data_IF_539546789898
#
_entry.id   IF_539546789898
#
_cell.length_a   1.000
_cell.length_b   1.000
_cell.length_c   1.000
_cell.angle_alpha   90.00
_cell.angle_beta   90.00
_cell.angle_gamma   90.00
#
_symmetry.space_group_name_H-M   'P 1'
#
loop_
_entity.id
_entity.type
_entity.pdbx_description
1 polymer ?
#
# COMPACT_ATOMS: atom_id res chain seq x y z
N UNK A 1 21.31 1.39 -3.78
CA UNK A 1 21.01 1.05 -2.82
C UNK A 1 19.29 0.42 -2.68
N UNK A 2 18.90 -0.27 -2.55
CA UNK A 2 17.52 -0.59 -2.88
C UNK A 2 17.01 -0.19 -1.35
N UNK A 3 16.24 0.56 -0.98
CA UNK A 3 15.72 1.20 -0.04
C UNK A 3 14.59 0.01 0.13
N UNK A 4 14.71 -1.10 0.94
CA UNK A 4 13.37 -2.26 0.86
C UNK A 4 11.92 -1.72 1.53
N UNK A 5 10.96 -1.06 0.93
CA UNK A 5 9.96 -0.81 1.23
C UNK A 5 9.05 -2.20 1.39
N UNK A 6 9.11 -2.81 2.23
CA UNK A 6 8.30 -3.94 2.55
C UNK A 6 6.46 -3.40 2.52
N UNK A 7 5.60 -4.00 2.23
CA UNK A 7 4.29 -3.49 2.89
C UNK A 7 3.03 -4.28 2.78
N UNK A 8 2.36 -4.19 3.33
CA UNK A 8 1.09 -5.21 3.46
C UNK A 8 0.02 -4.31 2.70
N UNK A 9 -1.11 -4.80 1.45
CA UNK A 9 -1.55 -3.74 0.86
C UNK A 9 -3.35 -4.85 1.18
N UNK A 10 -3.78 -4.28 1.34
CA UNK A 10 -5.28 -4.59 1.22
C UNK A 10 -6.78 -3.92 0.63
N UNK A 11 -7.43 -4.29 -0.13
CA UNK A 11 -8.61 -2.95 -0.14
C UNK A 11 -9.87 -4.06 -0.43
N UNK A 12 -10.94 -4.31 0.77
CA UNK A 12 -12.16 -4.79 0.60
C UNK A 12 -13.55 -4.11 -0.28
N UNK A 13 -13.75 -4.59 -1.04
CA UNK A 13 -15.01 -4.12 -2.22
C UNK A 13 -16.31 -3.74 -1.26
N UNK A 14 -16.51 -4.94 -0.03
CA UNK A 14 -18.04 -4.70 0.49
C UNK A 14 -17.75 -3.70 1.87
N UNK A 15 -16.70 -2.98 2.35
CA UNK A 15 -16.45 -1.93 2.96
C UNK A 15 -15.69 -0.89 2.18
N UNK A 16 -15.30 -0.72 1.04
CA UNK A 16 -14.73 0.30 0.62
C UNK A 16 -13.53 1.08 1.16
N UNK A 17 -12.70 0.54 1.91
CA UNK A 17 -11.68 0.33 3.13
C UNK A 17 -10.35 -0.29 2.41
N UNK A 18 -9.86 0.42 1.24
CA UNK A 18 -8.44 0.32 1.12
C UNK A 18 -7.13 0.39 2.51
N UNK A 19 -6.61 -0.47 2.95
CA UNK A 19 -5.50 -0.15 3.75
C UNK A 19 -4.56 -0.48 3.93
N UNK A 20 -2.89 -0.66 4.70
CA UNK A 20 -1.91 -0.42 4.43
C UNK A 20 -0.93 -0.93 5.74
N UNK A 21 -0.19 -1.90 5.64
CA UNK A 21 1.22 -1.29 6.92
C UNK A 21 2.49 -1.20 5.82
N UNK A 22 3.26 -0.18 5.96
CA UNK A 22 4.47 0.39 5.78
C UNK A 22 5.58 -0.28 6.28
N UNK A 23 6.21 -1.71 5.82
CA UNK A 23 7.71 -1.96 6.50
C UNK A 23 8.60 -1.25 5.75
N UNK A 24 9.44 -0.25 6.36
CA UNK A 24 10.42 -0.05 6.14
C UNK A 24 11.66 0.04 7.03
N UNK A 25 13.45 0.39 6.51
CA UNK A 25 14.37 0.68 7.32
C UNK A 25 14.29 1.29 8.84
N UNK A 26 13.69 0.20 10.00
CA UNK A 26 13.33 1.68 11.30
C UNK A 26 14.28 2.69 11.12
N UNK A 27 15.16 2.82 11.27
CA UNK A 27 15.76 4.26 10.80
C UNK A 27 15.50 5.60 9.90
N UNK A 28 13.99 5.48 9.23
CA UNK A 28 13.34 6.13 8.22
C UNK A 28 12.59 6.57 9.30
N UNK A 29 12.20 5.90 10.40
CA UNK A 29 10.52 6.60 10.92
C UNK A 29 11.30 7.69 11.58
N UNK A 30 11.98 8.96 11.86
CA UNK A 30 12.28 10.04 12.33
C UNK A 30 11.62 10.96 10.88
N UNK A 31 11.88 10.45 9.79
CA UNK A 31 11.79 10.83 8.56
C UNK A 31 10.02 10.61 8.08
N UNK A 32 9.62 10.48 8.69
CA UNK A 32 7.99 10.25 7.97
C UNK A 32 7.30 11.60 8.51
N UNK A 33 6.80 11.83 8.04
CA UNK A 33 5.67 13.09 7.88
C UNK A 33 4.41 12.70 7.43
N UNK A 34 3.47 13.60 7.97
CA UNK A 34 1.95 14.16 7.16
C UNK A 34 2.23 15.03 6.26
N UNK A 35 2.01 14.96 5.31
CA UNK A 35 1.48 16.22 4.08
C UNK A 35 0.42 16.64 3.55
N UNK A 36 -0.09 17.93 4.18
CA UNK A 36 -1.34 18.68 4.24
C UNK A 36 -1.14 19.10 2.69
N UNK A 37 -1.68 19.09 1.71
CA UNK A 37 -1.80 19.79 0.31
C UNK A 37 -3.01 19.89 -0.54
N UNK A 38 -3.33 21.66 -0.33
CA UNK A 38 -4.53 22.01 -0.52
C UNK A 38 -3.86 22.71 -1.96
N UNK A 39 -4.83 22.28 -3.20
CA UNK A 39 -4.04 22.40 -4.85
C UNK A 39 -5.69 23.70 -4.94
N UNK A 40 -4.80 24.56 -6.06
CA UNK A 40 -5.53 25.76 -6.54
C UNK A 40 -6.82 25.48 -7.13
N UNK A 41 -7.22 24.17 -7.75
CA UNK A 41 -8.62 23.67 -8.49
C UNK A 41 -9.14 23.07 -6.86
N UNK A 42 -9.30 23.43 -5.43
CA UNK A 42 -9.90 23.06 -4.38
C UNK A 42 -9.65 21.37 -3.97
N UNK A 43 -8.79 20.31 -5.05
CA UNK A 43 -8.81 19.47 -4.12
C UNK A 43 -7.45 19.16 -2.85
N UNK A 44 -7.78 18.54 -1.77
CA UNK A 44 -7.39 18.43 -1.03
C UNK A 44 -6.38 16.85 -0.90
N UNK A 45 -5.07 17.06 -0.62
CA UNK A 45 -4.65 15.59 -0.44
C UNK A 45 -4.02 15.68 1.10
N UNK A 46 -3.87 14.37 1.48
CA UNK A 46 -3.22 13.98 3.02
C UNK A 46 -2.85 12.89 3.03
N UNK A 47 -1.41 12.93 3.13
CA UNK A 47 -0.60 11.52 3.02
C UNK A 47 0.45 11.29 3.99
N UNK A 48 1.20 10.25 4.48
CA UNK A 48 2.13 9.83 5.13
C UNK A 48 3.15 9.55 4.27
N UNK A 49 4.53 10.25 4.05
CA UNK A 49 5.37 10.50 3.41
C UNK A 49 6.69 10.63 3.89
N UNK A 50 8.01 10.31 2.93
CA UNK A 50 9.01 10.52 3.78
C UNK A 50 9.84 11.74 3.71
N UNK A 51 10.01 12.66 3.79
CA UNK A 51 10.42 14.18 3.87
C UNK A 51 11.14 14.53 2.42
N UNK A 52 10.50 15.11 1.36
CA UNK A 52 10.89 15.80 -0.03
C UNK A 52 10.04 14.59 -0.89
N UNK A 53 9.51 13.55 -0.56
CA UNK A 53 8.77 12.90 -1.48
C UNK A 53 7.58 13.58 -1.83
N UNK A 54 7.07 13.50 -3.33
CA UNK A 54 5.59 14.49 -3.14
C UNK A 54 4.31 13.68 -3.43
N UNK A 55 4.73 12.32 -3.18
CA UNK A 55 3.52 11.11 -3.41
C UNK A 55 3.83 9.76 -2.90
N UNK A 56 3.09 9.69 -2.26
CA UNK A 56 3.31 8.57 -1.26
C UNK A 56 1.92 7.66 -1.01
N UNK A 57 1.73 7.47 0.16
CA UNK A 57 0.39 6.46 0.72
C UNK A 57 -0.62 7.74 1.37
N UNK A 58 -1.27 7.91 0.96
CA UNK A 58 -2.62 8.15 1.47
C UNK A 58 -4.28 8.48 0.47
N UNK A 59 -5.19 9.86 0.35
CA UNK A 59 -6.06 9.42 0.09
C UNK A 59 -6.27 11.81 -0.35
N UNK A 60 -7.20 11.48 -1.28
CA UNK A 60 -7.80 12.74 -1.58
C UNK A 60 -9.19 13.78 -1.02
N UNK A 61 -9.06 14.67 -1.20
CA UNK A 61 -10.79 15.23 -0.59
C UNK A 61 -12.08 14.73 -1.15
N UNK A 62 -11.80 14.01 -2.24
CA UNK A 62 -13.12 13.37 -2.99
C UNK A 62 -12.78 11.93 -2.62
N UNK A 63 -12.19 11.37 -2.05
CA UNK A 63 -12.07 9.48 -1.91
C UNK A 63 -11.63 8.84 -2.57
N UNK A 64 -10.51 9.24 -3.60
CA UNK A 64 -9.49 8.11 -4.05
C UNK A 64 -7.90 8.39 -3.09
N UNK A 65 -8.14 6.89 -2.77
CA UNK A 65 -6.78 6.85 -2.18
C UNK A 65 -6.14 5.77 -2.86
N UNK A 66 -4.56 5.32 -2.29
CA UNK A 66 -3.48 4.35 -3.14
C UNK A 66 -2.70 4.18 -1.72
N UNK A 67 -2.35 2.97 -1.79
CA UNK A 67 -0.80 2.17 -1.32
C UNK A 67 0.26 2.04 -2.18
N UNK A 68 0.93 1.41 -1.53
CA UNK A 68 2.09 1.58 -2.27
C UNK A 68 3.12 -0.03 -1.34
N UNK A 69 3.20 -1.10 -2.39
CA UNK A 69 4.31 -2.10 -1.88
C UNK A 69 5.56 -2.38 -2.75
N UNK A 70 6.28 -2.32 -2.76
CA UNK A 70 7.39 -2.70 -3.01
C UNK A 70 7.96 -4.52 -4.10
N UNK A 71 7.89 -4.32 -5.09
CA UNK A 71 8.26 -5.47 -5.98
C UNK A 71 9.42 -5.58 -6.13
N UNK A 72 10.16 -6.50 -6.31
CA UNK A 72 11.54 -6.77 -7.36
C UNK A 72 12.17 -7.51 -8.29
N UNK A 73 11.41 -6.58 -9.78
CA UNK A 73 11.61 -7.26 -10.98
C UNK A 73 12.80 -6.54 -11.58
N UNK A 74 13.31 -7.49 -12.51
CA UNK A 74 14.40 -6.46 -13.49
C UNK A 74 13.69 -5.57 -14.03
N UNK A 75 14.51 -4.72 -14.85
CA UNK A 75 14.45 -3.44 -15.43
C UNK A 75 13.84 -2.40 -15.11
N UNK A 76 14.12 -1.44 -16.05
CA UNK A 76 13.99 0.29 -15.79
C UNK A 76 13.14 0.99 -17.14
N UNK A 77 12.10 1.27 -16.82
CA UNK A 77 11.90 2.07 -18.06
C UNK A 77 12.36 3.53 -18.00
N UNK A 78 13.00 4.64 -18.62
CA UNK A 78 13.45 6.00 -18.12
C UNK A 78 12.07 7.21 -19.01
N UNK A 79 11.08 6.40 -19.54
CA UNK A 79 10.42 7.04 -20.67
C UNK A 79 9.04 6.83 -19.95
N UNK A 80 8.97 5.99 -18.63
CA UNK A 80 7.48 5.75 -17.62
C UNK A 80 7.49 6.69 -16.62
N UNK A 81 6.32 6.42 -15.76
CA UNK A 81 6.38 7.30 -14.49
C UNK A 81 7.25 6.96 -13.56
N UNK A 82 8.25 7.62 -12.56
CA UNK A 82 8.52 7.20 -11.46
C UNK A 82 7.46 6.75 -10.54
N UNK A 83 7.70 5.90 -10.06
CA UNK A 83 6.71 5.04 -9.02
C UNK A 83 5.84 6.06 -7.83
N UNK A 84 7.03 6.73 -7.23
CA UNK A 84 5.98 7.66 -6.23
C UNK A 84 5.29 9.46 -6.79
N UNK A 85 5.50 9.35 -9.02
CA UNK A 85 4.96 10.53 -9.44
C UNK A 85 3.80 9.76 -10.14
N UNK A 86 3.73 7.90 -9.95
CA UNK A 86 2.43 7.04 -10.15
C UNK A 86 1.46 7.41 -9.18
N UNK A 87 1.83 7.17 -7.88
CA UNK A 87 1.29 7.42 -6.62
C UNK A 87 0.15 8.87 -6.41
N UNK A 88 1.20 10.25 -7.02
CA UNK A 88 1.19 11.45 -6.91
C UNK A 88 -0.20 11.39 -7.92
N UNK A 89 0.21 10.64 -9.11
CA UNK A 89 -0.84 10.96 -10.69
C UNK A 89 -2.35 10.34 -9.64
N UNK A 90 -2.11 9.08 -9.17
CA UNK A 90 -3.21 8.52 -8.51
C UNK A 90 -4.11 9.53 -7.50
N UNK A 91 -3.46 9.86 -6.43
CA UNK A 91 -4.47 10.99 -5.53
C UNK A 91 -4.18 12.11 -6.15
N UNK A 92 -4.03 12.59 -7.08
CA UNK A 92 -4.72 13.53 -8.17
C UNK A 92 -5.67 13.52 -8.65
N UNK A 93 -5.98 11.91 -9.10
CA UNK A 93 -7.10 11.51 -9.92
C UNK A 93 -8.67 12.00 -9.44
N UNK A 94 -9.20 11.63 -10.18
CA UNK A 94 -11.08 12.40 -10.41
C UNK A 94 -11.87 10.79 -9.36
N UNK A 95 -11.18 9.84 -9.90
CA UNK A 95 -11.95 8.41 -9.43
C UNK A 95 -10.32 7.09 -9.81
N UNK A 96 -10.88 6.03 -8.99
CA UNK A 96 -9.77 4.91 -9.19
C UNK A 96 -10.41 4.76 -10.60
N UNK A 97 -11.02 4.48 -11.36
CA UNK A 97 -10.79 4.39 -13.30
C UNK A 97 -9.97 5.62 -13.83
N UNK A 98 -10.34 6.73 -13.40
CA UNK A 98 -9.08 7.76 -14.11
C UNK A 98 -8.11 7.01 -13.89
N UNK A 99 -7.64 7.31 -12.66
CA UNK A 99 -6.18 6.53 -11.87
C UNK A 99 -5.41 5.93 -13.07
N UNK A 100 -6.62 4.32 -12.70
CA UNK A 100 -6.16 3.61 -13.72
C UNK A 100 -5.68 3.46 -15.54
N UNK A 101 -6.12 4.48 -15.59
CA UNK A 101 -6.47 4.70 -17.12
C UNK A 101 -4.80 5.33 -17.42
N UNK A 102 -5.31 6.55 -16.57
CA UNK A 102 -3.43 7.47 -17.01
C UNK A 102 -2.27 6.43 -16.34
N UNK A 103 -2.08 5.89 -15.58
CA UNK A 103 -1.23 5.10 -15.10
C UNK A 103 -1.32 4.35 -16.17
N UNK A 104 -2.02 3.09 -16.86
CA UNK A 104 -1.67 2.28 -18.30
C UNK A 104 -1.24 2.85 -19.64
N UNK A 105 -1.78 4.32 -19.34
CA UNK A 105 -1.43 5.04 -20.93
C UNK A 105 0.46 5.54 -20.63
N UNK A 106 0.41 5.88 -19.15
CA UNK A 106 1.95 6.54 -19.55
C UNK A 106 3.16 5.10 -18.81
N UNK A 107 2.50 4.08 -18.35
CA UNK A 107 3.45 2.87 -18.00
C UNK A 107 4.03 3.66 -16.47
N UNK A 108 4.95 2.74 -15.91
CA UNK A 108 5.48 2.69 -14.85
C UNK A 108 6.90 2.09 -14.91
N UNK A 109 7.90 3.25 -14.26
CA UNK A 109 9.10 2.89 -14.45
C UNK A 109 10.05 2.00 -13.94
N UNK A 110 9.42 1.34 -12.63
CA UNK A 110 9.66 0.79 -11.85
C UNK A 110 8.86 -0.75 -11.14
N UNK A 111 9.57 -1.69 -10.81
CA UNK A 111 8.77 -2.70 -10.19
C UNK A 111 7.73 -2.25 -8.90
N UNK A 112 6.48 -2.60 -8.76
CA UNK A 112 5.62 -2.02 -7.56
C UNK A 112 4.50 -2.83 -7.72
N UNK A 113 3.71 -2.65 -6.43
CA UNK A 113 2.45 -3.16 -6.34
C UNK A 113 2.07 -1.48 -6.04
N UNK A 114 0.87 -0.90 -6.85
CA UNK A 114 0.08 -0.30 -6.37
C UNK A 114 -1.90 -0.41 -6.29
N UNK A 115 -2.27 -0.69 -5.19
CA UNK A 115 -3.60 -0.51 -4.70
C UNK A 115 -4.07 1.14 -4.79
N UNK A 116 -4.81 1.12 -6.05
CA UNK A 116 -5.71 2.27 -6.09
C UNK A 116 -7.35 1.94 -5.69
N UNK A 117 -7.76 2.62 -5.32
CA UNK A 117 -9.04 3.00 -4.46
C UNK A 117 -10.02 4.07 -4.51
N UNK A 118 -11.51 3.53 -4.57
CA UNK A 118 -12.51 4.70 -4.39
C UNK A 118 -13.66 4.13 -3.85
N UNK A 119 -14.87 4.65 -3.30
CA UNK A 119 -15.89 3.87 -2.73
C UNK A 119 -16.78 3.04 -3.58
N UNK A 120 -16.12 2.94 -5.27
CA UNK A 120 -16.43 1.42 -6.01
C UNK A 120 -15.58 0.45 -5.65
N UNK A 121 -14.50 0.48 -4.87
CA UNK A 121 -13.86 -0.61 -4.38
C UNK A 121 -12.01 -0.52 -5.11
N UNK A 122 -11.27 -1.36 -4.73
CA UNK A 122 -10.10 -1.68 -4.85
C UNK A 122 -9.48 -2.03 -6.15
N UNK A 123 -8.15 -1.84 -6.99
CA UNK A 123 -7.26 -2.68 -7.88
C UNK A 123 -6.02 -3.03 -7.63
N UNK A 124 -5.44 -3.57 -7.37
CA UNK A 124 -4.19 -4.05 -7.06
C UNK A 124 -3.62 -3.73 -8.92
N UNK A 125 -2.63 -2.96 -8.52
CA UNK A 125 -1.57 -3.04 -9.82
C UNK A 125 -0.47 -3.40 -9.93
N UNK A 126 -0.03 -4.45 -9.72
CA UNK A 126 1.49 -5.16 -10.45
C UNK A 126 2.23 -4.41 -11.22
N UNK A 127 3.15 -3.43 -11.14
CA UNK A 127 3.68 -2.73 -11.93
C UNK A 127 5.14 -3.42 -12.23
N UNK A 128 5.61 -3.30 -13.60
CA UNK A 128 7.17 -3.40 -13.74
C UNK A 128 7.14 -2.44 -15.18
N UNK A 129 8.43 -2.12 -15.53
CA UNK A 129 9.04 -1.49 -16.59
C UNK A 129 8.52 -2.04 -18.12
N UNK A 130 7.88 -3.25 -18.03
CA UNK A 130 7.36 -3.83 -19.21
C UNK A 130 6.09 -3.37 -18.94
N UNK A 131 5.16 -4.41 -18.34
CA UNK A 131 3.64 -4.39 -18.40
C UNK A 131 2.69 -3.69 -16.74
N UNK A 132 2.06 -3.22 -16.68
CA UNK A 132 0.97 -3.35 -15.54
C UNK A 132 -0.13 -4.16 -15.69
N UNK A 133 -0.13 -5.31 -14.63
CA UNK A 133 -1.04 -6.45 -14.57
C UNK A 133 -2.19 -5.68 -13.74
N UNK A 134 -3.44 -6.17 -13.74
CA UNK A 134 -4.54 -5.78 -12.48
C UNK A 134 -4.64 -6.98 -12.06
N UNK A 135 -4.78 -6.76 -10.44
CA UNK A 135 -5.48 -7.92 -9.82
C UNK A 135 -6.77 -7.48 -9.03
N UNK A 136 -7.67 -7.51 -9.64
CA UNK A 136 -9.47 -7.46 -9.15
C UNK A 136 -9.58 -8.11 -7.73
N UNK A 137 -10.75 -7.25 -7.57
CA UNK A 137 -11.19 -7.81 -6.29
C UNK A 137 -11.94 -9.72 -6.19
N UNK A 138 -11.63 -10.57 -5.11
CA UNK A 138 -12.21 -11.69 -5.17
C UNK A 138 -13.22 -12.00 -5.22
N UNK A 139 -14.20 -12.90 -4.78
CA UNK A 139 -15.46 -12.79 -4.45
C UNK A 139 -15.96 -12.63 -3.44
N UNK A 140 -15.13 -12.57 -2.37
CA UNK A 140 -16.22 -11.71 -1.19
C UNK A 140 -15.02 -10.08 -1.39
N UNK A 141 -14.80 -9.54 -2.03
CA UNK A 141 -14.67 -7.99 -2.76
C UNK A 141 -13.23 -8.11 -2.38
N UNK A 142 -12.19 -8.54 -1.67
CA UNK A 142 -11.01 -8.57 -0.97
C UNK A 142 -9.97 -8.25 -1.98
N UNK A 143 -8.69 -7.27 -2.44
CA UNK A 143 -7.81 -7.54 -2.61
C UNK A 143 -6.57 -7.72 -1.75
N UNK A 144 -5.74 -8.50 -1.73
CA UNK A 144 -4.69 -8.59 -0.71
C UNK A 144 -3.07 -8.81 -1.19
N UNK A 145 -2.29 -7.91 -0.74
CA UNK A 145 -1.12 -8.17 -1.55
C UNK A 145 -0.03 -7.90 -0.38
N UNK A 146 1.37 -8.34 -1.23
CA UNK A 146 2.41 -7.95 -0.39
C UNK A 146 3.73 -7.53 -0.86
N UNK A 147 4.42 -8.54 -1.38
CA UNK A 147 5.99 -7.91 -1.95
C UNK A 147 6.63 -9.29 -2.61
N UNK A 148 5.55 -10.10 -3.12
CA UNK A 148 6.14 -10.66 -4.72
C UNK A 148 4.62 -10.52 -5.36
N UNK A 149 4.94 -10.59 -6.79
CA UNK A 149 3.91 -11.04 -7.54
C UNK A 149 3.10 -12.58 -7.58
N UNK A 150 1.82 -12.00 -7.63
CA UNK A 150 0.39 -13.06 -8.05
C UNK A 150 0.03 -13.30 -8.89
N UNK A 151 0.16 -12.09 -9.93
CA UNK A 151 -0.90 -12.42 -10.78
C UNK A 151 0.23 -12.91 -12.48
N UNK A 152 0.11 -13.07 -13.43
CA UNK A 152 0.66 -13.20 -14.58
C UNK A 152 1.33 -12.39 -15.01
N UNK A 153 2.46 -12.35 -15.42
CA UNK A 153 3.24 -10.92 -16.56
C UNK A 153 4.06 -11.93 -17.35
N UNK A 154 4.57 -11.00 -18.30
CA UNK A 154 5.24 -11.48 -19.64
C UNK A 154 6.07 -11.99 -19.15
N UNK A 155 6.22 -12.74 -20.08
CA UNK A 155 7.16 -14.15 -20.16
C UNK A 155 8.64 -13.87 -19.70
N UNK A 156 8.57 -11.96 -20.14
CA UNK A 156 10.48 -11.24 -20.10
C UNK A 156 10.23 -10.82 -18.74
N UNK A 157 9.34 -10.55 -17.85
CA UNK A 157 9.48 -10.07 -16.24
C UNK A 157 9.91 -11.26 -15.90
N UNK A 158 11.55 -10.68 -15.15
CA UNK A 158 11.95 -11.74 -14.02
C UNK A 158 11.93 -11.06 -12.79
N UNK A 159 11.21 -11.92 -12.10
CA UNK A 159 11.02 -11.50 -10.47
C UNK A 159 12.35 -11.77 -9.82
N UNK A 160 12.59 -11.13 -8.91
CA UNK A 160 13.75 -11.50 -8.06
C UNK A 160 12.95 -12.10 -6.38
N UNK A 161 13.15 -13.69 -6.80
CA UNK A 161 12.63 -14.98 -6.29
C UNK A 161 12.43 -14.56 -4.26
N UNK A 162 11.35 -14.30 -3.86
CA UNK A 162 10.85 -14.02 -2.41
C UNK A 162 12.21 -13.38 -1.96
N UNK A 163 12.36 -12.23 -2.50
CA UNK A 163 13.61 -11.22 -1.81
C UNK A 163 13.21 -10.64 -0.68
N UNK A 164 11.96 -10.58 -0.06
CA UNK A 164 11.80 -11.02 1.60
C UNK A 164 11.22 -11.70 1.74
N UNK A 165 11.93 -12.87 2.31
CA UNK A 165 11.33 -14.62 2.80
C UNK A 165 10.21 -14.93 3.61
N UNK A 166 9.87 -14.03 4.14
CA UNK A 166 8.22 -13.57 4.82
C UNK A 166 7.06 -13.06 3.41
N UNK A 167 7.09 -12.83 2.44
CA UNK A 167 6.13 -12.26 1.74
C UNK A 167 5.45 -12.93 1.67
N UNK A 168 5.57 -14.33 1.64
CA UNK A 168 4.05 -15.64 1.20
C UNK A 168 3.71 -15.62 2.40
N UNK A 169 4.42 -15.91 3.21
CA UNK A 169 3.93 -16.27 4.79
C UNK A 169 3.13 -14.82 5.21
N UNK A 170 3.14 -14.04 4.67
CA UNK A 170 2.21 -12.49 5.44
C UNK A 170 0.97 -12.38 4.63
N UNK A 171 1.08 -12.74 3.10
CA UNK A 171 -0.02 -13.48 2.08
C UNK A 171 -1.20 -14.13 2.71
N UNK A 172 -0.64 -15.22 2.98
CA UNK A 172 -1.54 -16.59 3.68
C UNK A 172 -2.32 -16.08 4.81
N UNK A 173 -1.44 -15.50 5.97
CA UNK A 173 -1.53 -15.18 6.96
C UNK A 173 -3.13 -14.11 7.23
N UNK A 174 -2.43 -12.97 5.91
CA UNK A 174 -3.71 -11.83 6.46
C UNK A 174 -4.75 -12.87 5.57
N UNK A 175 -4.73 -13.24 4.55
CA UNK A 175 -5.79 -14.49 4.06
C UNK A 175 -6.59 -15.22 5.18
N UNK A 176 -5.47 -16.16 5.98
CA UNK A 176 -6.30 -16.55 7.21
C UNK A 176 -6.71 -16.27 8.15
N UNK A 177 -6.63 -14.59 8.54
CA UNK A 177 -7.34 -13.74 9.51
C UNK A 177 -8.39 -13.16 8.90
N UNK A 178 -8.42 -12.59 7.54
CA UNK A 178 -9.61 -12.33 7.25
C UNK A 178 -10.74 -13.40 6.60
N UNK A 179 -10.34 -14.82 6.52
CA UNK A 179 -11.02 -16.06 6.47
C UNK A 179 -12.15 -16.38 7.93
N UNK A 180 -10.96 -15.49 9.16
CA UNK A 180 -12.30 -15.52 10.10
C UNK A 180 -12.57 -14.46 10.55
N UNK A 181 -13.07 -13.73 10.02
CA UNK A 181 -14.03 -12.42 9.77
C UNK A 181 -15.36 -12.48 9.97
N UNK A 182 -15.86 -12.63 10.61
CA UNK A 182 -17.76 -12.82 10.74
C UNK A 182 -18.35 -11.68 10.16
N UNK A 183 -17.92 -10.47 10.50
CA UNK A 183 -18.01 -9.52 9.70
C UNK A 183 -19.04 -9.78 8.18
N UNK A 184 -20.24 -9.27 7.84
CA UNK A 184 -20.75 -9.19 6.78
C UNK A 184 -20.04 -7.56 5.97
N UNK A 185 -19.44 -6.96 6.59
CA UNK A 185 -18.89 -5.81 6.14
C UNK A 185 -17.92 -5.03 6.72
N UNK A 186 -16.54 -5.42 6.47
CA UNK A 186 -15.44 -5.14 7.23
C UNK A 186 -15.20 -3.54 7.84
N UNK A 187 -15.14 -3.71 9.11
CA UNK A 187 -15.03 -2.13 9.95
C UNK A 187 -13.61 -1.82 9.91
N UNK A 188 -13.61 -0.51 9.72
CA UNK A 188 -12.22 -0.01 10.26
C UNK A 188 -10.98 -0.62 11.18
N UNK A 189 -12.28 -0.78 12.33
CA UNK A 189 -11.82 -1.00 13.93
C UNK A 189 -11.47 -2.39 13.60
N UNK A 190 -11.93 -3.32 12.74
CA UNK A 190 -11.52 -5.04 12.65
C UNK A 190 -10.33 -5.10 11.81
N UNK A 191 -10.11 -4.12 10.67
CA UNK A 191 -9.28 -4.04 9.97
C UNK A 191 -7.86 -3.34 10.93
N UNK A 192 -7.81 -2.64 11.55
CA UNK A 192 -6.96 -1.97 12.63
C UNK A 192 -6.90 -2.86 13.27
N UNK A 193 -7.47 -3.95 14.00
CA UNK A 193 -7.07 -5.23 14.61
C UNK A 193 -6.21 -6.45 13.96
N UNK A 194 -6.66 -6.47 12.36
CA UNK A 194 -6.12 -7.86 11.65
C UNK A 194 -4.00 -6.76 11.19
N UNK A 195 -3.79 -6.18 11.52
CA UNK A 195 -2.88 -5.16 10.91
C UNK A 195 -2.10 -5.44 12.70
N UNK A 196 -2.50 -5.80 13.65
CA UNK A 196 -2.03 -5.96 15.07
C UNK A 196 -1.10 -7.40 14.96
N UNK A 197 -1.24 -8.28 13.87
CA UNK A 197 -0.77 -9.67 13.34
C UNK A 197 0.77 -9.75 14.43
N UNK A 198 0.85 -10.52 15.13
CA UNK A 198 2.24 -10.53 15.42
C UNK A 198 2.50 -12.50 15.17
N UNK A 199 2.19 -12.91 14.50
CA UNK A 199 2.49 -13.95 14.21
C UNK A 199 3.78 -14.05 13.49
N UNK A 200 4.90 -15.01 13.83
CA UNK A 200 5.96 -14.69 13.58
C UNK A 200 5.81 -15.73 12.26
N UNK A 201 6.55 -15.59 10.84
CA UNK A 201 6.57 -16.99 10.44
C UNK A 201 7.50 -16.79 8.89
N UNK A 202 8.14 -17.50 8.50
CA UNK A 202 9.53 -17.10 7.58
C UNK A 202 10.42 -16.03 8.07
N UNK A 203 10.60 -15.70 9.08
CA UNK A 203 11.25 -14.41 9.49
C UNK A 203 11.07 -13.41 10.18
N UNK A 204 9.59 -13.04 9.66
CA UNK A 204 8.67 -11.77 9.84
C UNK A 204 7.09 -12.09 10.32
N UNK A 205 6.46 -10.96 11.24
CA UNK A 205 5.26 -10.94 11.05
C UNK A 205 4.63 -9.90 10.28
N UNK A 206 3.09 -9.74 10.03
CA UNK A 206 2.25 -8.48 9.43
C UNK A 206 2.51 -7.10 10.51
N UNK A 207 2.18 -7.03 11.49
CA UNK A 207 3.13 -6.25 12.29
C UNK A 207 4.70 -6.75 12.67
N UNK A 208 5.65 -5.75 11.69
CA UNK A 208 6.92 -6.27 11.98
C UNK A 208 8.00 -5.33 12.95
N UNK A 209 8.28 -6.17 13.56
CA UNK A 209 9.45 -5.98 14.73
C UNK A 209 10.32 -5.67 14.55
N UNK A 210 11.16 -4.93 14.33
CA UNK A 210 12.62 -4.29 14.38
C UNK A 210 13.64 -5.81 15.31
N UNK A 211 14.80 -5.81 14.58
CA UNK A 211 15.51 -7.19 14.97
C UNK A 211 16.84 -6.32 15.93
N UNK A 212 17.77 -7.01 15.64
CA UNK A 212 19.21 -6.60 16.64
C UNK A 212 20.02 -6.40 15.30
N UNK A 213 19.86 -6.96 14.33
CA UNK A 213 20.21 -6.73 12.76
C UNK A 213 20.11 -5.10 12.66
N UNK A 214 21.33 -4.41 12.88
CA UNK A 214 21.44 -3.23 12.02
C UNK A 214 21.03 -2.95 10.23
N UNK A 215 20.00 -2.24 10.46
CA UNK A 215 19.53 -1.81 9.06
C UNK A 215 17.89 -2.91 9.07
N UNK A 216 17.65 -3.33 9.39
CA UNK A 216 16.16 -4.63 9.37
C UNK A 216 15.28 -3.49 9.64
N UNK A 217 14.01 -4.18 8.87
CA UNK A 217 13.07 -3.61 8.52
C UNK A 217 12.02 -3.58 9.65
N UNK A 218 11.54 -2.84 9.96
CA UNK A 218 9.78 -3.03 10.84
C UNK A 218 8.88 -2.09 10.54
N UNK A 219 7.89 -2.38 10.52
CA UNK A 219 6.53 -1.43 10.40
C UNK A 219 6.47 -0.40 11.33
N UNK A 220 6.55 0.90 10.19
CA UNK A 220 6.96 1.97 10.39
C UNK A 220 5.57 3.19 10.70
N UNK A 221 4.60 2.82 10.53
CA UNK A 221 3.37 2.82 10.16
C UNK A 221 2.42 2.42 9.80
N UNK A 222 0.69 2.17 10.11
CA UNK A 222 0.02 1.63 9.34
C UNK A 222 -0.90 2.78 9.10
N UNK A 223 -2.03 2.56 8.07
CA UNK A 223 -3.23 3.89 7.49
C UNK A 223 -4.45 2.60 6.75
N UNK A 224 -5.47 3.24 7.74
CA UNK A 224 -6.67 2.47 7.23
C UNK A 224 -7.59 3.47 6.55
N UNK A 225 -8.08 3.48 5.08
CA UNK A 225 -8.61 4.40 4.52
C UNK A 225 -10.10 4.41 4.77
N UNK A 226 -11.04 4.84 5.22
CA UNK A 226 -12.56 5.01 4.54
C UNK A 226 -12.69 6.13 3.94
N UNK A 227 -12.77 5.61 2.46
CA UNK A 227 -12.69 6.19 0.87
C UNK A 227 -14.04 6.89 0.92
N UNK A 228 -15.34 6.39 1.49
CA UNK A 228 -16.39 6.78 2.02
C UNK A 228 -17.04 7.80 2.52
N UNK A 229 -16.12 7.97 3.72
CA UNK A 229 -16.14 8.78 4.94
C UNK A 229 -15.10 10.14 4.71
N UNK A 230 -13.78 9.46 3.40
CA UNK A 230 -13.09 10.62 3.10
C UNK A 230 -11.87 10.94 3.96
N UNK A 231 -11.74 9.28 5.19
CA UNK A 231 -10.79 10.00 6.52
C UNK A 231 -9.25 8.81 6.11
N UNK A 232 -8.87 9.26 7.09
CA UNK A 232 -8.07 7.93 7.34
C UNK A 232 -7.42 7.64 8.83
N UNK A 233 -7.39 6.69 9.31
CA UNK A 233 -6.59 6.54 10.76
C UNK A 233 -5.62 6.17 10.80
N UNK A 234 -4.46 6.80 11.11
CA UNK A 234 -2.88 6.80 11.02
C UNK A 234 -2.37 6.32 12.36
N UNK A 235 -1.50 4.79 12.49
CA UNK A 235 -0.98 4.83 13.66
C UNK A 235 0.60 5.17 13.16
N UNK A 236 1.46 5.39 13.60
CA UNK A 236 2.90 6.11 13.25
C UNK A 236 3.52 5.39 14.27
N UNK A 237 4.64 4.76 13.27
CA UNK A 237 5.54 3.67 14.17
C UNK A 237 4.81 1.97 14.37
N UNK A 238 4.70 1.40 15.25
CA UNK A 238 4.10 -0.15 15.04
C UNK A 238 2.53 0.47 16.12
N UNK A 239 1.80 -0.82 15.06
CA UNK A 239 0.43 -0.83 15.38
C UNK A 239 -0.37 -1.06 16.46
N UNK A 240 0.75 -2.52 17.17
CA UNK A 240 0.69 -2.78 18.50
C UNK A 240 0.95 -1.81 20.12
N UNK A 241 1.93 -0.79 19.15
CA UNK A 241 2.82 0.23 20.13
C UNK A 241 2.57 1.25 19.79
N UNK A 242 1.97 2.15 18.87
CA UNK A 242 2.08 3.11 18.58
C UNK A 242 2.84 4.47 19.02
N UNK A 243 4.01 5.38 18.47
CA UNK A 243 4.18 6.36 19.26
C UNK A 243 3.00 7.37 19.17
N UNK A 244 2.03 7.30 17.84
CA UNK A 244 1.42 8.70 17.81
C UNK A 244 0.14 7.93 16.83
N UNK A 245 -0.99 8.77 17.06
CA UNK A 245 -2.16 8.21 15.99
C UNK A 245 -2.54 9.62 15.19
N UNK A 246 -3.00 9.50 14.21
CA UNK A 246 -3.40 10.71 13.51
C UNK A 246 -5.06 10.76 12.78
N UNK A 247 -5.75 11.41 12.25
CA UNK A 247 -6.75 11.36 11.72
C UNK A 247 -6.77 12.09 10.55
N UNK A 248 -6.36 11.45 8.78
CA UNK A 248 -6.30 12.00 7.49
C UNK A 248 -7.63 12.90 7.19
N UNK A 249 -7.83 13.75 7.03
CA UNK A 249 -9.04 14.29 6.34
C UNK A 249 -8.95 15.75 5.73
N UNK A 250 -8.94 15.19 4.69
CA UNK A 250 -8.49 16.16 2.92
C UNK A 250 -9.63 16.67 2.51
#
# INVERSE_FOLDING_TARGET
>A
MSDGDGSLDEADSQSRRPHSLVDVKFSQLPNMICLKIKKQDGLGIEMITEVGIIGKIGLNSIGVGCTLNALKAKGVSFTSLPCHLALRTVIESLSRAAAISTLEASGIASSCHILVADATGGTGLECTSEDIVKLEMNTDGMVTHTNHMIVKHKETVIEAEDWLPDTRFRLERIGELLGGVKEKVVSVETVERLLLDEKIGCGASICRSETEVKGSLATLFSIVMDLEAKTAKVSMGRPVAPVEKLILSP
#
